data_IF_182944564784
#
_entry.id   IF_182944564784
#
_cell.length_a   1.000
_cell.length_b   1.000
_cell.length_c   1.000
_cell.angle_alpha   90.00
_cell.angle_beta   90.00
_cell.angle_gamma   90.00
#
_symmetry.space_group_name_H-M   'P 1'
#
loop_
_entity.id
_entity.type
_entity.pdbx_description
1 polymer ?
#
# COMPACT_ATOMS: atom_id res chain seq x y z
N UNK A 1 -1.01 51.75 10.17
CA UNK A 1 -0.17 51.65 9.90
C UNK A 1 -0.35 50.41 11.10
N UNK A 2 -0.51 49.00 11.52
CA UNK A 2 -0.74 48.28 10.41
C UNK A 2 0.48 47.57 10.54
N UNK A 3 0.86 47.08 11.65
CA UNK A 3 1.65 45.52 12.05
C UNK A 3 1.01 44.58 12.72
N UNK A 4 0.28 43.20 11.64
CA UNK A 4 -0.36 42.38 11.99
C UNK A 4 0.95 41.53 12.42
N UNK A 5 0.28 40.85 13.35
CA UNK A 5 0.88 39.87 14.51
C UNK A 5 1.32 38.46 13.88
N UNK A 6 2.52 38.36 13.61
CA UNK A 6 2.95 37.22 12.75
C UNK A 6 2.24 36.11 13.88
N UNK A 7 1.21 35.78 13.15
CA UNK A 7 0.23 34.23 13.63
C UNK A 7 1.69 33.13 13.70
N UNK A 8 1.74 33.12 14.72
CA UNK A 8 2.45 32.06 15.15
C UNK A 8 1.72 30.50 14.88
N UNK A 9 2.17 30.02 13.63
CA UNK A 9 1.76 28.67 13.15
C UNK A 9 2.64 27.28 14.24
N UNK A 10 2.20 27.66 15.45
CA UNK A 10 2.30 26.63 16.47
C UNK A 10 1.73 25.65 15.51
N UNK A 11 2.22 24.55 14.78
CA UNK A 11 1.65 23.66 13.99
C UNK A 11 1.63 22.87 15.45
N UNK A 12 0.19 22.69 15.55
CA UNK A 12 -0.14 21.80 16.94
C UNK A 12 -0.36 20.09 16.23
N UNK A 13 1.24 19.85 16.55
CA UNK A 13 1.32 18.35 16.48
C UNK A 13 0.30 17.73 17.28
N UNK A 14 -0.69 17.33 15.63
CA UNK A 14 -1.92 16.60 15.41
C UNK A 14 -1.34 15.18 16.34
N UNK A 15 -0.85 14.90 17.46
CA UNK A 15 -0.75 13.34 17.75
C UNK A 15 -1.47 12.27 17.28
N UNK A 16 -1.61 11.93 15.51
CA UNK A 16 -1.95 10.75 14.68
C UNK A 16 -1.38 9.30 15.81
N UNK A 17 -1.87 9.08 16.16
CA UNK A 17 -1.33 7.44 17.01
C UNK A 17 -1.03 6.90 15.74
N UNK A 18 -0.03 6.19 15.34
CA UNK A 18 0.34 5.27 14.35
C UNK A 18 -0.18 4.12 14.69
N UNK A 19 -1.10 3.14 14.28
CA UNK A 19 -1.36 1.88 14.66
C UNK A 19 0.28 0.87 13.95
N UNK A 20 1.00 0.77 14.29
CA UNK A 20 2.10 -0.45 14.37
C UNK A 20 2.09 -1.39 13.71
N UNK A 21 1.42 -1.79 14.36
CA UNK A 21 0.90 -3.37 14.67
C UNK A 21 0.12 -3.47 13.29
N UNK A 22 -0.84 -2.83 12.84
CA UNK A 22 -1.91 -2.59 11.72
C UNK A 22 -0.55 -2.82 10.50
N UNK A 23 0.00 -1.38 10.65
CA UNK A 23 0.86 -1.35 9.45
C UNK A 23 1.78 -2.55 9.38
N UNK A 24 2.08 -3.16 9.86
CA UNK A 24 3.33 -4.62 9.76
C UNK A 24 2.39 -5.57 9.38
N UNK A 25 1.44 -5.67 9.57
CA UNK A 25 0.85 -7.00 8.92
C UNK A 25 0.44 -6.37 7.29
N UNK A 26 0.34 -5.24 7.21
CA UNK A 26 0.26 -4.78 5.55
C UNK A 26 1.62 -4.59 4.85
N UNK A 27 2.71 -4.66 5.35
CA UNK A 27 3.93 -4.41 4.63
C UNK A 27 4.57 -5.72 3.89
N UNK A 28 4.64 -6.15 2.55
CA UNK A 28 5.12 -6.96 1.84
C UNK A 28 6.36 -7.53 2.69
N UNK A 29 6.77 -9.06 2.54
CA UNK A 29 8.51 -9.42 3.61
C UNK A 29 9.52 -8.64 2.65
N UNK A 30 9.47 -7.92 1.96
CA UNK A 30 10.90 -7.31 0.82
C UNK A 30 11.08 -6.02 1.61
N UNK A 31 9.97 -5.74 2.15
CA UNK A 31 10.32 -4.36 2.54
C UNK A 31 10.18 -4.27 3.90
N UNK A 32 9.70 -5.23 4.94
CA UNK A 32 10.03 -5.41 6.45
C UNK A 32 10.96 -4.90 6.82
N UNK A 33 12.24 -4.91 6.30
CA UNK A 33 14.07 -4.07 7.04
C UNK A 33 13.33 -2.54 6.94
N UNK A 34 12.69 -2.18 5.70
CA UNK A 34 12.54 -0.52 5.91
C UNK A 34 11.47 0.07 6.20
N UNK A 35 10.40 -0.74 6.72
CA UNK A 35 9.57 -0.52 7.89
C UNK A 35 9.98 -0.50 9.36
N UNK A 36 10.91 -1.33 9.65
CA UNK A 36 11.22 -1.63 11.20
C UNK A 36 12.46 -0.31 11.31
N UNK A 37 13.09 -0.09 10.14
CA UNK A 37 14.68 1.21 10.02
C UNK A 37 13.04 2.62 10.22
N UNK A 38 12.00 2.85 9.46
CA UNK A 38 11.09 3.95 9.97
C UNK A 38 10.24 4.12 11.44
N UNK A 39 9.81 3.10 11.49
CA UNK A 39 9.14 2.59 13.23
C UNK A 39 10.47 2.77 14.48
N UNK A 40 11.75 2.79 14.21
CA UNK A 40 12.76 3.06 15.66
C UNK A 40 13.49 4.57 14.82
N UNK A 41 13.20 4.95 13.94
CA UNK A 41 12.97 6.71 13.26
C UNK A 41 12.31 7.37 14.18
N UNK A 42 10.54 6.97 14.18
CA UNK A 42 9.64 7.71 14.83
C UNK A 42 9.64 7.53 16.36
N UNK A 43 10.12 6.32 16.79
CA UNK A 43 10.36 6.29 18.11
C UNK A 43 11.48 7.34 18.56
N UNK A 44 12.74 7.32 18.14
CA UNK A 44 13.70 7.97 18.66
C UNK A 44 13.35 9.43 18.45
N UNK A 45 12.72 10.14 17.39
CA UNK A 45 12.38 11.28 17.11
C UNK A 45 11.02 11.85 18.26
N UNK A 46 10.05 10.98 18.23
CA UNK A 46 9.12 11.25 19.28
C UNK A 46 9.88 11.22 20.77
N UNK A 47 10.90 9.77 21.65
CA UNK A 47 11.47 10.51 22.58
C UNK A 47 12.39 11.65 22.65
N UNK A 48 13.07 11.76 21.63
CA UNK A 48 13.64 13.48 21.73
C UNK A 48 12.91 14.71 21.46
N UNK A 49 11.66 14.59 20.85
CA UNK A 49 10.74 15.59 21.16
C UNK A 49 10.40 15.65 22.08
N UNK A 50 10.06 14.92 23.26
CA UNK A 50 9.06 14.68 24.32
C UNK A 50 10.40 14.93 25.11
N UNK A 51 11.77 14.85 25.16
CA UNK A 51 12.87 15.70 25.83
C UNK A 51 13.30 16.92 25.92
N UNK A 52 13.26 17.49 24.74
CA UNK A 52 13.42 19.06 24.57
C UNK A 52 11.74 19.71 25.27
N UNK A 53 12.41 21.03 25.83
CA UNK A 53 11.60 21.86 26.82
C UNK A 53 11.42 22.69 25.69
N UNK A 54 10.03 22.97 26.06
CA UNK A 54 8.71 23.44 25.37
C UNK A 54 9.19 25.22 25.34
N UNK A 55 9.97 25.53 26.27
CA UNK A 55 10.77 26.75 26.61
C UNK A 55 11.71 26.60 27.00
N UNK A 56 13.06 27.22 26.87
CA UNK A 56 14.09 27.23 27.27
C UNK A 56 14.72 27.35 28.73
N UNK A 57 15.32 26.69 29.54
CA UNK A 57 15.96 26.86 30.90
C UNK A 57 16.19 27.97 31.13
N UNK A 58 15.18 28.85 32.25
CA UNK A 58 15.62 30.14 32.88
C UNK A 58 16.70 29.95 34.04
N UNK A 59 17.68 30.20 33.04
CA UNK A 59 19.17 30.85 34.67
C UNK A 59 20.13 31.76 34.37
N UNK A 60 20.00 32.59 35.20
CA UNK A 60 21.00 33.51 35.90
C UNK A 60 21.56 34.19 34.72
N UNK A 61 20.68 34.67 33.76
CA UNK A 61 20.80 36.26 32.95
C UNK A 61 19.83 36.50 31.89
N UNK A 62 18.88 36.08 32.79
CA UNK A 62 17.52 36.03 31.86
C UNK A 62 16.89 36.58 30.75
N UNK A 63 17.26 38.30 31.14
CA UNK A 63 17.16 39.22 30.16
C UNK A 63 17.84 39.82 28.59
N UNK A 64 19.30 38.84 29.50
CA UNK A 64 20.20 38.79 27.73
C UNK A 64 19.90 38.01 27.18
N UNK A 65 19.65 36.66 27.81
CA UNK A 65 19.23 35.56 27.41
C UNK A 65 18.29 35.48 26.03
N UNK A 66 17.27 36.07 26.72
CA UNK A 66 15.88 36.23 26.24
C UNK A 66 16.07 37.34 24.92
N UNK A 67 16.81 38.46 25.36
CA UNK A 67 16.78 39.13 24.15
C UNK A 67 17.88 38.49 23.06
N UNK A 68 19.00 37.55 22.95
CA UNK A 68 19.95 37.11 22.07
C UNK A 68 19.19 35.56 21.77
N UNK A 69 17.99 35.21 22.75
CA UNK A 69 16.99 34.03 22.04
C UNK A 69 16.10 34.41 21.03
N UNK A 70 15.32 35.56 21.00
CA UNK A 70 14.41 35.90 20.39
C UNK A 70 14.86 36.56 19.57
N UNK A 71 16.16 37.10 19.58
CA UNK A 71 17.04 37.68 17.89
C UNK A 71 17.42 36.30 17.40
N UNK A 72 17.43 35.08 17.92
CA UNK A 72 17.73 33.65 17.27
C UNK A 72 16.42 33.37 16.81
N UNK A 73 16.32 33.52 15.57
CA UNK A 73 15.43 32.88 14.46
C UNK A 73 15.84 31.68 13.95
N UNK A 74 15.00 30.89 14.78
CA UNK A 74 15.65 29.18 13.98
C UNK A 74 15.47 29.08 12.73
N UNK A 75 16.16 29.31 11.54
CA UNK A 75 15.70 28.60 10.30
C UNK A 75 15.18 27.26 10.12
N UNK A 76 13.19 27.63 10.02
CA UNK A 76 12.51 26.53 9.73
C UNK A 76 13.47 25.74 8.45
N UNK A 77 13.44 24.79 8.97
CA UNK A 77 13.67 23.75 7.84
C UNK A 77 12.44 23.94 6.19
N UNK A 78 12.92 24.28 5.08
CA UNK A 78 12.25 24.31 3.89
C UNK A 78 11.44 23.03 3.87
N UNK A 79 10.02 23.12 3.84
CA UNK A 79 9.53 21.59 3.52
C UNK A 79 9.61 21.31 2.16
N UNK A 80 9.97 20.36 2.17
CA UNK A 80 11.09 19.11 0.98
C UNK A 80 9.57 18.43 0.36
N UNK A 81 8.89 17.90 1.76
CA UNK A 81 8.09 17.17 1.76
C UNK A 81 6.87 16.89 1.04
N UNK A 82 6.53 18.06 -0.32
CA UNK A 82 5.17 17.77 -0.61
C UNK A 82 4.77 17.15 -1.82
N UNK A 83 6.13 17.06 -1.96
CA UNK A 83 6.59 16.07 -3.20
C UNK A 83 5.95 14.15 -2.62
N UNK A 84 5.74 13.54 -1.91
CA UNK A 84 5.37 13.12 -1.14
C UNK A 84 3.83 12.61 -1.74
N UNK A 85 3.22 13.36 -1.32
CA UNK A 85 1.58 13.90 -1.48
C UNK A 85 1.69 13.41 -3.19
N UNK A 86 2.93 13.24 -3.97
CA UNK A 86 2.32 12.83 -5.52
C UNK A 86 2.18 11.59 -5.87
N UNK A 87 3.09 11.00 -4.80
CA UNK A 87 3.53 9.68 -4.72
C UNK A 87 2.31 8.81 -4.20
N UNK A 88 1.69 9.32 -3.09
CA UNK A 88 0.48 8.71 -2.77
C UNK A 88 -0.86 8.46 -3.65
N UNK A 89 -0.85 9.55 -4.20
CA UNK A 89 -1.70 9.70 -5.45
C UNK A 89 -1.79 8.57 -6.24
N UNK A 90 -0.65 8.57 -6.77
CA UNK A 90 -0.58 7.16 -7.70
C UNK A 90 -1.01 5.80 -6.99
N UNK A 91 -0.29 5.45 -5.92
CA UNK A 91 -0.18 4.03 -5.16
C UNK A 91 -2.05 4.12 -4.59
N UNK A 92 -2.95 5.34 -4.73
CA UNK A 92 -3.94 5.03 -4.53
C UNK A 92 -5.17 4.51 -5.90
N UNK A 93 -4.49 5.23 -6.88
CA UNK A 93 -4.54 4.94 -8.21
C UNK A 93 -4.74 2.97 -8.83
N UNK A 94 -3.37 3.33 -8.56
CA UNK A 94 -2.64 1.34 -8.84
C UNK A 94 -3.74 0.63 -7.76
N UNK A 95 -3.66 1.23 -6.44
CA UNK A 95 -4.95 -0.13 -5.72
C UNK A 95 -6.37 -0.14 -6.12
N UNK A 96 -7.01 1.26 -6.47
CA UNK A 96 -8.16 1.27 -7.53
C UNK A 96 -8.59 0.45 -8.64
N UNK A 97 -7.47 0.28 -9.31
CA UNK A 97 -7.14 -0.24 -10.30
C UNK A 97 -7.51 -1.68 -10.20
N UNK A 98 -6.49 -2.32 -9.07
CA UNK A 98 -6.31 -4.00 -8.85
C UNK A 98 -7.60 -4.62 -8.18
N UNK A 99 -8.17 -3.35 -7.39
CA UNK A 99 -9.34 -3.55 -6.98
C UNK A 99 -10.89 -3.79 -7.53
N UNK A 100 -10.80 -3.71 -9.07
CA UNK A 100 -11.60 -3.33 -9.94
C UNK A 100 -11.42 -4.10 -10.98
N UNK A 101 -9.61 -4.71 -11.28
CA UNK A 101 -9.34 -5.86 -11.45
C UNK A 101 -9.83 -7.45 -11.02
N UNK A 102 -9.61 -7.04 -9.81
CA UNK A 102 -9.86 -8.58 -8.57
C UNK A 102 -10.86 -8.75 -8.37
N UNK A 103 -12.75 -7.32 -8.91
CA UNK A 103 -13.63 -7.85 -8.52
C UNK A 103 -14.04 -8.82 -10.06
N UNK A 104 -13.14 -8.26 -10.72
CA UNK A 104 -13.83 -8.57 -12.29
C UNK A 104 -12.93 -10.53 -12.14
N UNK A 105 -12.00 -10.56 -11.95
CA UNK A 105 -11.59 -12.28 -11.55
C UNK A 105 -12.80 -12.75 -10.69
N UNK A 106 -12.88 -12.05 -9.79
CA UNK A 106 -13.83 -12.75 -8.66
C UNK A 106 -15.41 -13.44 -9.48
N UNK A 107 -15.47 -12.43 -10.28
CA UNK A 107 -16.80 -13.00 -11.02
C UNK A 107 -16.54 -14.35 -11.88
N UNK A 108 -15.65 -14.40 -12.65
CA UNK A 108 -14.92 -14.99 -14.00
C UNK A 108 -14.91 -16.27 -13.07
N UNK A 109 -13.95 -16.37 -11.69
CA UNK A 109 -14.29 -18.04 -10.98
C UNK A 109 -15.38 -17.85 -10.46
N UNK A 110 -15.96 -16.98 -10.35
CA UNK A 110 -17.97 -17.78 -9.73
C UNK A 110 -18.61 -18.28 -10.65
N UNK A 111 -18.23 -17.40 -12.08
CA UNK A 111 -19.08 -18.82 -13.30
C UNK A 111 -18.43 -19.98 -13.12
N UNK A 112 -16.67 -19.85 -13.70
CA UNK A 112 -16.52 -21.34 -13.35
C UNK A 112 -17.06 -22.12 -12.42
N UNK A 113 -16.76 -21.62 -11.05
CA UNK A 113 -16.63 -22.46 -10.16
C UNK A 113 -19.02 -22.78 -10.27
N UNK A 114 -19.77 -22.30 -10.67
CA UNK A 114 -20.92 -22.69 -10.92
C UNK A 114 -21.44 -23.25 -12.07
N UNK A 115 -19.92 -23.28 -13.03
CA UNK A 115 -20.43 -24.53 -14.25
C UNK A 115 -19.68 -25.89 -13.64
N UNK A 116 -18.81 -25.57 -12.79
CA UNK A 116 -17.93 -27.10 -12.65
C UNK A 116 -18.99 -27.72 -11.65
N UNK A 117 -19.75 -27.35 -10.21
CA UNK A 117 -20.88 -27.67 -9.68
C UNK A 117 -22.11 -28.26 -10.54
N UNK A 118 -22.22 -27.76 -11.67
CA UNK A 118 -23.54 -28.39 -12.44
C UNK A 118 -23.50 -29.17 -13.79
N UNK A 119 -21.71 -29.59 -13.80
CA UNK A 119 -21.24 -31.11 -14.84
C UNK A 119 -21.80 -32.40 -13.86
N UNK A 120 -21.60 -32.70 -14.82
CA UNK A 120 -22.65 -34.24 -14.63
C UNK A 120 -21.43 -34.78 -13.40
N UNK A 121 -21.52 -35.63 -13.03
CA UNK A 121 -20.41 -36.59 -12.09
C UNK A 121 -19.55 -37.43 -13.15
N UNK A 122 -18.23 -37.80 -12.77
CA UNK A 122 -17.37 -37.72 -13.81
C UNK A 122 -17.67 -39.44 -14.23
N UNK A 123 -18.36 -40.22 -13.07
CA UNK A 123 -19.01 -41.56 -13.42
C UNK A 123 -19.91 -41.93 -14.26
N UNK A 124 -20.52 -40.79 -14.77
CA UNK A 124 -22.04 -40.59 -15.42
C UNK A 124 -21.54 -39.72 -16.66
N UNK A 125 -20.96 -39.14 -16.97
CA UNK A 125 -20.23 -38.44 -17.52
C UNK A 125 -20.30 -39.16 -19.50
N UNK A 126 -20.55 -38.58 -20.29
CA UNK A 126 -20.33 -39.33 -21.36
C UNK A 126 -18.87 -38.34 -22.18
N UNK A 127 -18.46 -38.89 -22.98
CA UNK A 127 -17.40 -37.92 -24.11
C UNK A 127 -18.37 -36.79 -24.94
N UNK A 128 -19.49 -37.10 -25.02
CA UNK A 128 -20.31 -36.24 -25.76
C UNK A 128 -20.54 -34.77 -24.71
N UNK A 129 -20.56 -35.26 -23.68
CA UNK A 129 -21.36 -33.83 -22.24
C UNK A 129 -19.80 -33.57 -21.73
N UNK A 130 -19.30 -34.44 -22.00
CA UNK A 130 -17.38 -34.00 -22.00
C UNK A 130 -16.93 -32.79 -22.58
N UNK A 131 -17.30 -32.94 -24.34
CA UNK A 131 -16.97 -31.95 -25.10
C UNK A 131 -17.54 -30.90 -25.21
N UNK A 132 -18.91 -31.14 -24.68
CA UNK A 132 -19.69 -29.71 -24.49
C UNK A 132 -19.11 -28.75 -23.39
N UNK A 133 -19.02 -29.08 -22.42
CA UNK A 133 -18.53 -28.36 -20.97
C UNK A 133 -17.21 -28.01 -21.19
N UNK A 134 -15.90 -29.17 -21.98
CA UNK A 134 -14.67 -28.53 -22.22
C UNK A 134 -14.33 -28.80 -23.92
N UNK A 135 -14.56 -27.81 -24.61
CA UNK A 135 -14.37 -28.02 -26.18
C UNK A 135 -12.98 -28.50 -26.26
N UNK A 136 -12.04 -27.66 -25.42
CA UNK A 136 -10.92 -28.17 -25.53
C UNK A 136 -10.03 -29.10 -25.98
N UNK A 137 -11.26 -30.43 -24.87
CA UNK A 137 -11.03 -31.79 -25.18
C UNK A 137 -11.07 -32.77 -26.14
N UNK A 138 -12.27 -31.99 -27.21
CA UNK A 138 -12.17 -32.60 -28.37
C UNK A 138 -11.15 -32.64 -29.17
N UNK A 139 -11.27 -34.02 -30.00
CA UNK A 139 -10.05 -34.56 -30.78
C UNK A 139 -10.39 -33.78 -32.03
N UNK A 140 -9.70 -32.98 -32.66
CA UNK A 140 -9.70 -32.18 -34.03
C UNK A 140 -9.28 -32.62 -34.74
N UNK A 141 -9.93 -34.00 -35.55
CA UNK A 141 -10.06 -35.05 -36.33
C UNK A 141 -9.24 -33.97 -37.54
N UNK A 142 -9.98 -33.17 -38.20
CA UNK A 142 -9.79 -32.76 -39.31
C UNK A 142 -8.44 -32.02 -39.59
N UNK A 143 -7.45 -31.35 -38.37
CA UNK A 143 -6.24 -30.80 -38.13
C UNK A 143 -5.70 -31.73 -38.21
N UNK A 144 -5.62 -32.94 -37.31
CA UNK A 144 -5.27 -34.08 -36.93
C UNK A 144 -5.64 -35.14 -37.12
N UNK A 145 -5.87 -35.60 -38.67
CA UNK A 145 -6.35 -37.01 -39.30
C UNK A 145 -6.16 -38.04 -38.85
N UNK A 146 -4.21 -38.42 -38.14
CA UNK A 146 -3.97 -39.38 -37.67
C UNK A 146 -3.98 -39.59 -36.31
N UNK A 147 -3.36 -40.69 -35.24
CA UNK A 147 -2.39 -40.70 -34.12
C UNK A 147 -1.42 -40.15 -34.16
N UNK A 148 -0.89 -39.73 -33.69
CA UNK A 148 -1.29 -38.95 -32.33
C UNK A 148 -2.16 -37.85 -32.85
N UNK A 149 -3.36 -37.76 -32.62
CA UNK A 149 -4.03 -36.26 -32.84
C UNK A 149 -3.66 -35.33 -31.75
N UNK A 150 -2.82 -35.37 -31.75
CA UNK A 150 -1.57 -34.00 -31.13
C UNK A 150 -0.51 -34.07 -31.98
N UNK A 151 0.59 -32.93 -31.99
CA UNK A 151 1.72 -33.07 -31.92
C UNK A 151 3.08 -33.69 -31.42
N UNK A 152 3.85 -34.82 -31.45
CA UNK A 152 4.76 -35.10 -30.06
C UNK A 152 5.18 -34.52 -29.39
N UNK A 153 5.48 -32.92 -30.16
CA UNK A 153 6.28 -31.93 -29.20
C UNK A 153 4.92 -31.06 -27.85
N UNK A 154 3.80 -31.28 -28.00
CA UNK A 154 2.63 -31.28 -27.14
C UNK A 154 2.13 -32.30 -26.19
N UNK A 155 3.00 -33.71 -26.53
CA UNK A 155 2.56 -34.88 -25.16
C UNK A 155 3.64 -34.53 -24.20
#
# INVERSE_FOLDING_TARGET
WHMPDPKMAGHKLGLKTIDWVAFGEIIPRNQKTIANSLQSWNETLTSRLATLPEKPPAAGLVDDFEKKFNALKIPLLEDKYTAQDAEEKEDVKSCAEFVSLSKARIKEYEKQLEKMKNIIPFDQMTIKDLNEVFPETKLDKKKYSYWPHQPIENL
#
